data_IF_386947047568
#
_entry.id   IF_386947047568
#
_cell.length_a   1.000
_cell.length_b   1.000
_cell.length_c   1.000
_cell.angle_alpha   90.00
_cell.angle_beta   90.00
_cell.angle_gamma   90.00
#
_symmetry.space_group_name_H-M   'P 1'
#
loop_
_entity.id
_entity.type
_entity.pdbx_description
1 polymer ?
#
# COMPACT_ATOMS: atom_id res chain seq x y z
N UNK A 1 20.28 7.56 -17.18
CA UNK A 1 18.69 6.85 -17.00
C UNK A 1 17.99 7.30 -15.68
N UNK A 2 17.35 8.59 -15.40
CA UNK A 2 16.46 8.52 -14.47
C UNK A 2 16.07 7.38 -13.48
N UNK A 3 16.64 6.71 -12.70
CA UNK A 3 16.16 5.42 -12.29
C UNK A 3 14.09 5.91 -11.49
N UNK A 4 13.58 4.99 -12.30
CA UNK A 4 12.12 5.36 -11.91
C UNK A 4 11.28 4.85 -10.73
N UNK A 5 12.38 4.08 -9.83
CA UNK A 5 12.05 3.87 -8.66
C UNK A 5 13.27 3.24 -7.76
N UNK A 6 13.52 4.11 -6.60
CA UNK A 6 14.52 3.46 -5.79
C UNK A 6 14.25 3.23 -4.35
N UNK A 7 14.29 2.40 -3.59
CA UNK A 7 14.07 1.90 -2.61
C UNK A 7 15.12 3.48 -1.14
N UNK A 8 16.24 3.73 -1.41
CA UNK A 8 16.61 5.42 -1.27
C UNK A 8 15.30 6.34 -0.81
N UNK A 9 14.44 6.70 -1.79
CA UNK A 9 13.11 7.58 -1.43
C UNK A 9 12.39 7.12 -0.36
N UNK A 10 12.65 5.93 0.55
CA UNK A 10 11.89 6.13 1.40
C UNK A 10 13.04 5.51 2.72
N UNK A 11 13.51 6.14 3.75
CA UNK A 11 13.89 5.67 5.38
C UNK A 11 14.15 3.90 5.21
N UNK A 12 14.90 3.54 5.54
CA UNK A 12 15.51 1.99 6.12
C UNK A 12 14.40 1.77 6.98
N UNK A 13 14.16 2.30 7.69
CA UNK A 13 12.67 1.98 8.85
C UNK A 13 11.83 0.80 8.14
N UNK A 14 11.26 1.55 6.90
CA UNK A 14 10.29 0.97 5.98
C UNK A 14 10.46 0.01 4.99
N UNK A 15 11.82 -0.46 5.21
CA UNK A 15 12.19 -1.61 4.19
C UNK A 15 11.63 -2.63 4.53
N UNK A 16 11.08 -3.56 3.62
CA UNK A 16 10.78 -4.83 3.80
C UNK A 16 11.90 -5.89 4.15
N UNK A 17 12.58 -5.55 3.22
CA UNK A 17 14.31 -6.79 2.83
C UNK A 17 13.79 -7.87 1.98
N UNK A 18 12.81 -7.44 1.37
CA UNK A 18 12.51 -8.30 0.10
C UNK A 18 13.50 -8.89 -0.75
N UNK A 19 13.29 -10.42 -1.57
CA UNK A 19 14.34 -10.79 -2.02
C UNK A 19 14.90 -10.18 -3.13
N UNK A 20 15.85 -9.54 -3.96
CA UNK A 20 16.38 -8.60 -4.85
C UNK A 20 15.73 -8.95 -6.13
N UNK A 21 15.66 -10.27 -6.33
CA UNK A 21 14.41 -10.58 -7.54
C UNK A 21 13.31 -10.25 -7.50
N UNK A 22 12.02 -9.85 -6.29
CA UNK A 22 11.14 -9.36 -6.50
C UNK A 22 11.62 -7.92 -6.70
N UNK A 23 12.28 -7.39 -6.06
CA UNK A 23 12.64 -5.73 -6.44
C UNK A 23 12.63 -5.36 -7.50
N UNK A 24 13.72 -6.49 -8.65
CA UNK A 24 14.07 -5.82 -9.44
C UNK A 24 12.87 -6.80 -10.38
N UNK A 25 11.82 -7.54 -10.25
CA UNK A 25 10.61 -7.64 -11.18
C UNK A 25 9.80 -6.03 -10.87
N UNK A 26 9.52 -5.73 -9.63
CA UNK A 26 8.87 -4.64 -9.24
C UNK A 26 9.70 -3.19 -10.40
N UNK A 27 10.53 -3.01 -10.50
CA UNK A 27 11.30 -1.94 -11.29
C UNK A 27 11.25 -2.55 -12.86
N UNK A 28 10.82 -3.49 -12.95
CA UNK A 28 10.98 -4.18 -14.69
C UNK A 28 9.71 -3.41 -14.78
N UNK A 29 8.55 -4.05 -14.37
CA UNK A 29 7.30 -3.94 -14.80
C UNK A 29 6.85 -2.86 -14.63
N UNK A 30 7.33 -1.54 -13.75
CA UNK A 30 7.42 0.37 -13.85
C UNK A 30 8.31 0.78 -15.24
N UNK A 31 9.09 0.02 -15.72
CA UNK A 31 9.77 0.58 -16.95
C UNK A 31 9.04 0.03 -17.76
N UNK A 32 8.69 -1.35 -17.79
CA UNK A 32 7.89 -2.13 -19.21
C UNK A 32 5.97 -0.77 -19.38
N UNK A 33 5.70 -0.33 -18.47
CA UNK A 33 4.26 0.59 -18.30
C UNK A 33 5.01 2.01 -18.28
N UNK A 34 6.19 2.21 -18.56
CA UNK A 34 6.80 3.49 -18.78
C UNK A 34 6.47 4.43 -16.61
N UNK A 35 6.14 3.82 -15.99
CA UNK A 35 5.49 4.34 -14.78
C UNK A 35 6.82 5.06 -13.97
N UNK A 36 6.88 5.91 -13.14
CA UNK A 36 7.76 6.68 -12.20
C UNK A 36 7.33 6.86 -10.99
N UNK A 37 8.00 6.49 -9.73
CA UNK A 37 7.76 6.65 -8.56
C UNK A 37 8.34 8.44 -8.33
N UNK A 38 8.13 8.68 -8.22
CA UNK A 38 8.66 10.38 -8.14
C UNK A 38 8.44 10.75 -6.48
N UNK A 39 9.63 11.57 -5.67
CA UNK A 39 8.88 12.16 -4.19
C UNK A 39 10.04 11.00 -3.40
N UNK A 40 10.02 11.31 -2.51
CA UNK A 40 10.50 11.08 -1.13
C UNK A 40 10.11 10.86 0.34
N UNK A 41 9.92 9.58 1.16
CA UNK A 41 9.24 10.29 2.64
C UNK A 41 10.58 10.63 3.39
N UNK A 42 10.59 11.84 4.17
CA UNK A 42 11.58 12.58 4.91
C UNK A 42 11.79 11.59 6.16
N UNK A 43 13.35 11.51 6.46
CA UNK A 43 13.94 10.83 7.47
C UNK A 43 12.87 11.36 8.84
N UNK A 44 12.73 12.77 8.89
CA UNK A 44 12.02 12.80 9.99
C UNK A 44 10.71 12.36 10.71
N UNK A 45 10.08 11.38 9.76
CA UNK A 45 8.88 10.30 9.56
C UNK A 45 9.67 9.25 10.31
N UNK A 46 11.00 8.75 10.65
CA UNK A 46 11.35 7.60 11.09
C UNK A 46 10.82 7.24 11.85
N UNK A 47 10.36 5.64 12.18
CA UNK A 47 9.80 5.13 13.17
C UNK A 47 8.31 5.58 13.50
N UNK A 48 7.61 6.35 12.92
CA UNK A 48 6.18 6.67 12.53
C UNK A 48 5.52 5.88 12.27
N UNK A 49 4.60 5.73 12.24
CA UNK A 49 3.23 5.33 10.95
C UNK A 49 2.86 6.48 10.49
N UNK A 50 2.74 5.70 9.34
CA UNK A 50 1.69 6.97 7.84
C UNK A 50 1.08 6.04 7.36
N UNK A 51 -0.19 7.42 7.17
CA UNK A 51 -1.32 6.59 6.44
C UNK A 51 -1.15 7.49 5.19
N UNK A 52 -0.74 6.34 3.96
CA UNK A 52 -0.61 6.71 2.54
C UNK A 52 -2.29 6.99 1.72
N UNK A 53 -2.76 7.92 1.12
CA UNK A 53 -3.46 7.64 0.62
C UNK A 53 -3.32 8.18 -0.80
N UNK A 54 -4.07 6.66 -1.73
CA UNK A 54 -3.96 6.34 -3.08
C UNK A 54 -4.93 6.94 -4.15
N UNK A 55 -4.74 7.72 -4.57
CA UNK A 55 -6.25 8.41 -5.83
C UNK A 55 -5.74 8.85 -6.74
N UNK A 56 -6.41 8.80 -7.33
CA UNK A 56 -7.57 7.82 -7.82
C UNK A 56 -7.59 6.58 -8.12
N UNK A 57 -8.23 5.51 -7.54
CA UNK A 57 -8.38 4.31 -8.19
C UNK A 57 -9.26 4.08 -9.01
N UNK A 58 -8.71 3.67 -10.03
CA UNK A 58 -10.02 4.24 -11.02
C UNK A 58 -9.80 2.66 -11.69
N UNK A 59 -8.59 1.76 -11.85
CA UNK A 59 -8.81 0.57 -12.37
C UNK A 59 -8.34 -1.20 -11.44
N UNK A 60 -8.32 -1.82 -11.92
CA UNK A 60 -6.87 -3.06 -11.93
C UNK A 60 -5.45 -2.65 -11.90
N UNK A 61 -5.07 -1.66 -13.63
CA UNK A 61 -3.91 -1.32 -12.98
C UNK A 61 -3.30 -0.89 -12.03
N UNK A 62 -4.29 -0.08 -11.33
CA UNK A 62 -3.48 0.67 -10.46
C UNK A 62 -3.03 -0.28 -9.49
N UNK A 63 -3.64 -1.33 -9.10
CA UNK A 63 -3.37 -2.53 -7.93
C UNK A 63 -2.05 -2.97 -8.54
N UNK A 64 -1.48 -3.41 -9.81
CA UNK A 64 -0.64 -3.68 -9.96
C UNK A 64 0.27 -3.16 -10.13
N UNK A 65 0.07 -1.99 -10.74
CA UNK A 65 1.34 -1.02 -10.48
C UNK A 65 1.58 -0.85 -9.61
N UNK A 66 0.63 -0.28 -8.51
CA UNK A 66 0.95 0.05 -6.84
C UNK A 66 1.75 -1.06 -6.10
N UNK A 67 1.76 -2.43 -6.38
CA UNK A 67 1.96 -3.27 -5.87
C UNK A 67 3.89 -3.70 -6.61
N UNK A 68 3.93 -3.30 -7.88
CA UNK A 68 5.15 -3.36 -8.98
C UNK A 68 6.01 -1.83 -7.77
N UNK A 69 5.65 -0.92 -8.06
CA UNK A 69 6.16 0.24 -7.15
C UNK A 69 6.52 -0.22 -5.25
N UNK A 70 5.52 -0.60 -4.83
CA UNK A 70 5.55 -1.50 -3.24
C UNK A 70 6.84 -2.54 -3.37
N UNK A 71 7.25 -2.98 -4.40
CA UNK A 71 8.23 -4.19 -4.85
C UNK A 71 9.44 -3.27 -4.92
N UNK A 72 9.43 -2.32 -5.97
CA UNK A 72 10.41 -1.91 -6.61
C UNK A 72 11.05 -0.52 -5.52
N UNK A 73 10.68 -0.18 -4.42
CA UNK A 73 10.71 0.64 -3.72
C UNK A 73 11.21 -0.15 -2.01
N UNK A 74 10.88 -1.59 -2.08
CA UNK A 74 10.67 -2.68 -0.85
C UNK A 74 10.24 -2.28 0.22
N UNK A 75 9.26 -1.39 -0.02
CA UNK A 75 8.44 -1.24 1.25
C UNK A 75 7.67 -1.83 1.76
N UNK A 76 8.33 -1.39 3.83
CA UNK A 76 6.63 -2.46 3.71
C UNK A 76 5.68 -1.30 4.37
N UNK A 77 4.55 -1.95 3.39
CA UNK A 77 3.40 -1.29 3.27
C UNK A 77 2.58 -2.32 3.61
N UNK A 78 1.35 -1.68 4.13
CA UNK A 78 -0.22 -2.47 4.62
C UNK A 78 -0.71 -2.26 3.84
N UNK A 79 -2.12 -2.31 2.69
CA UNK A 79 -3.00 -2.11 2.34
C UNK A 79 -4.11 -2.69 2.35
N UNK A 80 -5.48 -2.57 2.01
CA UNK A 80 -6.51 -3.03 2.15
C UNK A 80 -7.33 -3.26 0.66
N UNK A 81 -7.38 -4.77 0.46
CA UNK A 81 -7.93 -5.26 -0.36
C UNK A 81 -9.32 -6.09 0.16
N UNK A 82 -10.33 -5.99 -1.26
CA UNK A 82 -11.00 -6.84 -1.02
C UNK A 82 -10.85 -7.87 -1.18
N UNK A 83 -11.86 -9.21 -0.46
CA UNK A 83 -11.56 -10.21 0.13
C UNK A 83 -11.28 -10.96 -1.15
N UNK A 84 -11.77 -11.13 -2.09
CA UNK A 84 -12.87 -11.71 -3.62
C UNK A 84 -11.11 -11.87 -4.36
N UNK A 85 -10.24 -10.47 -4.23
CA UNK A 85 -8.77 -10.89 -4.85
C UNK A 85 -7.46 -12.15 -4.41
N UNK A 86 -8.26 -11.80 -3.09
CA UNK A 86 -7.33 -12.86 -2.31
C UNK A 86 -7.69 -14.22 -2.16
N UNK A 87 -8.45 -15.01 -3.21
CA UNK A 87 -8.58 -16.06 -3.61
C UNK A 87 -8.42 -16.93 -4.66
N UNK A 88 -7.43 -16.39 -5.28
CA UNK A 88 -7.56 -16.84 -6.80
C UNK A 88 -5.98 -16.93 -6.71
N UNK A 89 -5.58 -17.92 -6.33
CA UNK A 89 -3.63 -17.96 -6.27
C UNK A 89 -2.98 -17.03 -5.38
N UNK A 90 -3.18 -15.67 -5.98
CA UNK A 90 -2.68 -14.53 -5.94
C UNK A 90 -2.63 -14.39 -4.16
N UNK A 91 -3.55 -14.65 -3.19
CA UNK A 91 -3.84 -14.57 -1.91
C UNK A 91 -2.69 -14.80 -1.15
N UNK A 92 -1.60 -15.48 -1.23
CA UNK A 92 -0.28 -15.82 -0.70
C UNK A 92 0.46 -14.72 -0.87
N UNK A 93 0.61 -14.33 -2.38
CA UNK A 93 1.51 -13.19 -2.64
C UNK A 93 0.84 -11.48 -2.38
N UNK A 94 0.07 -11.67 -2.00
CA UNK A 94 -0.69 -10.13 -1.72
C UNK A 94 -0.51 -10.08 -0.17
N UNK A 95 -1.04 -10.77 0.83
CA UNK A 95 -0.53 -11.07 2.27
C UNK A 95 1.07 -10.83 2.34
N UNK A 96 2.06 -11.47 1.54
CA UNK A 96 2.85 -10.99 1.33
C UNK A 96 3.52 -10.09 1.54
N UNK A 97 3.22 -9.30 0.18
CA UNK A 97 3.09 -7.94 -0.44
C UNK A 97 2.36 -7.02 0.67
N UNK A 98 1.59 -7.40 1.86
CA UNK A 98 1.29 -6.83 3.27
C UNK A 98 -0.34 -6.31 2.67
N UNK A 99 -0.35 -6.88 2.06
CA UNK A 99 -2.40 -7.07 1.68
C UNK A 99 -2.85 -7.68 2.66
N UNK A 100 -4.00 -7.07 3.46
CA UNK A 100 -5.22 -7.56 4.51
C UNK A 100 -6.34 -7.41 3.35
N UNK A 101 -7.16 -9.03 3.13
CA UNK A 101 -8.38 -9.00 3.44
C UNK A 101 -9.29 -8.29 3.80
N UNK A 102 -10.80 -7.81 3.13
CA UNK A 102 -11.08 -6.99 4.02
C UNK A 102 -12.68 -7.43 3.07
N UNK A 103 -13.59 -7.99 3.97
CA UNK A 103 -15.16 -7.86 3.70
C UNK A 103 -16.00 -6.87 3.36
N UNK A 104 -16.20 -6.50 2.47
CA UNK A 104 -16.69 -5.06 2.15
C UNK A 104 -18.52 -4.92 2.81
N UNK A 105 -19.18 -6.56 2.47
CA UNK A 105 -20.13 -7.00 2.37
C UNK A 105 -20.80 -6.27 3.90
N UNK A 106 -19.91 -6.18 4.84
CA UNK A 106 -20.30 -6.05 6.43
C UNK A 106 -19.47 -4.90 6.97
N UNK A 107 -20.37 -3.78 6.78
CA UNK A 107 -20.26 -2.45 7.06
C UNK A 107 -20.12 -2.34 8.57
N UNK A 108 -19.03 -1.87 9.27
CA UNK A 108 -19.02 -1.31 10.31
C UNK A 108 -17.84 -1.97 11.03
N UNK A 109 -17.11 -3.22 10.46
CA UNK A 109 -15.88 -3.97 10.85
C UNK A 109 -14.59 -3.95 10.43
N UNK A 110 -14.72 -3.33 8.98
CA UNK A 110 -13.21 -2.69 7.91
C UNK A 110 -12.18 -2.14 8.89
N UNK A 111 -12.69 -0.99 9.39
CA UNK A 111 -11.43 0.24 9.93
C UNK A 111 -11.01 -1.12 11.34
N UNK A 112 -11.81 -1.79 12.10
CA UNK A 112 -11.25 -1.88 13.21
C UNK A 112 -10.88 -3.13 12.87
N UNK A 113 -10.68 -4.08 12.42
CA UNK A 113 -10.24 -5.51 11.58
C UNK A 113 -8.82 -5.02 10.92
N UNK A 114 -8.87 -3.62 10.23
CA UNK A 114 -7.78 -2.90 9.77
C UNK A 114 -6.92 -2.81 10.85
N UNK A 115 -7.28 -1.93 11.86
CA UNK A 115 -6.32 -1.24 12.83
C UNK A 115 -6.14 -3.07 13.43
N UNK A 116 -6.82 -3.30 14.40
CA UNK A 116 -6.04 -4.51 14.58
C UNK A 116 -5.37 -5.41 13.81
N UNK A 117 -5.06 -5.39 12.73
CA UNK A 117 -3.93 -5.79 11.66
C UNK A 117 -2.87 -5.14 11.72
N UNK A 118 -3.07 -3.97 11.99
CA UNK A 118 -1.58 -2.70 11.84
C UNK A 118 -1.32 -2.86 13.34
N UNK A 119 -2.29 -2.57 14.61
CA UNK A 119 -1.58 -2.05 15.42
C UNK A 119 -0.07 -2.47 16.13
N UNK A 120 0.04 -3.60 15.76
CA UNK A 120 1.52 -4.53 16.36
C UNK A 120 2.85 -4.09 15.47
N UNK A 121 2.31 -3.80 14.10
CA UNK A 121 3.32 -3.00 12.96
C UNK A 121 3.84 -2.09 13.16
N UNK A 122 4.93 -1.53 14.11
CA UNK A 122 5.98 -0.55 13.88
C UNK A 122 6.41 0.24 12.74
N UNK A 123 5.93 1.12 12.21
CA UNK A 123 6.93 1.69 11.23
C UNK A 123 6.41 1.11 9.80
N UNK A 124 4.96 1.38 9.99
CA UNK A 124 4.36 0.89 9.09
C UNK A 124 4.02 2.11 7.90
N UNK A 125 3.50 2.05 6.62
CA UNK A 125 3.03 2.56 5.75
C UNK A 125 1.43 1.78 5.56
N UNK A 126 0.46 2.83 5.97
CA UNK A 126 -1.00 2.29 5.73
C UNK A 126 -1.69 2.93 4.72
N UNK A 127 -1.13 2.28 2.90
CA UNK A 127 -2.00 2.48 1.85
C UNK A 127 -3.42 2.15 2.00
N UNK A 128 -4.32 3.16 1.53
CA UNK A 128 -5.58 3.03 1.51
C UNK A 128 -6.44 3.87 0.41
N UNK A 129 -7.16 3.28 -0.43
CA UNK A 129 -8.14 4.43 -1.80
C UNK A 129 -9.48 5.27 -0.49
N UNK A 130 -9.27 6.12 -0.40
CA UNK A 130 -10.33 6.72 0.29
C UNK A 130 -11.86 6.64 -0.38
N UNK A 131 -11.69 6.38 -1.43
CA UNK A 131 -12.80 6.25 -2.73
C UNK A 131 -13.57 4.80 -2.46
N UNK A 132 -13.00 4.14 -2.26
CA UNK A 132 -13.70 3.05 -1.28
C UNK A 132 -14.81 2.08 -2.99
N UNK A 133 -14.03 2.68 -4.18
CA UNK A 133 -14.55 2.19 -5.39
C UNK A 133 -13.67 2.33 -6.34
N UNK A 134 -13.89 2.26 -7.48
CA UNK A 134 -13.54 2.01 -8.86
C UNK A 134 -14.34 3.23 -9.49
N UNK A 135 -15.52 3.57 -8.84
CA UNK A 135 -16.43 4.45 -9.92
C UNK A 135 -15.70 6.07 -9.24
N UNK A 136 -16.20 7.03 -9.92
CA UNK A 136 -15.82 8.49 -9.59
C UNK A 136 -16.72 8.70 -8.46
N UNK A 137 -16.15 9.06 -7.30
CA UNK A 137 -17.03 10.13 -6.36
C UNK A 137 -16.77 11.32 -5.96
N UNK A 138 -17.82 11.77 -5.39
CA UNK A 138 -18.07 13.09 -5.35
C UNK A 138 -17.35 13.38 -3.76
N UNK A 139 -17.00 12.60 -3.26
CA UNK A 139 -16.85 12.88 -1.51
C UNK A 139 -15.83 11.56 -1.05
N UNK A 140 -14.73 11.86 -0.09
CA UNK A 140 -14.14 10.85 0.05
C UNK A 140 -14.37 10.24 1.68
N UNK A 141 -14.20 8.83 1.91
CA UNK A 141 -14.71 8.05 2.90
C UNK A 141 -13.46 8.22 4.01
N UNK A 142 -14.10 9.32 5.31
CA UNK A 142 -13.09 9.48 6.41
C UNK A 142 -12.35 8.55 7.17
N UNK A 143 -13.14 7.23 6.73
CA UNK A 143 -12.05 6.05 7.56
C UNK A 143 -10.44 6.22 7.77
N UNK A 144 -10.19 6.58 6.74
CA UNK A 144 -8.34 6.87 7.15
C UNK A 144 -8.14 8.16 8.07
N UNK A 145 -9.12 8.74 8.24
CA UNK A 145 -8.80 9.89 9.73
C UNK A 145 -8.57 8.99 10.85
N UNK A 146 -9.83 8.04 11.05
CA UNK A 146 -9.72 7.39 12.24
C UNK A 146 -8.69 6.24 12.48
N UNK A 147 -8.19 5.66 10.85
CA UNK A 147 -6.74 5.03 11.31
C UNK A 147 -5.78 5.91 12.05
N UNK A 148 -5.76 6.73 10.99
CA UNK A 148 -4.68 7.67 11.55
C UNK A 148 -4.62 8.39 12.61
N UNK A 149 -5.86 8.84 13.73
CA UNK A 149 -6.17 8.96 15.05
C UNK A 149 -5.77 7.85 15.72
N UNK A 150 -6.26 6.48 15.25
CA UNK A 150 -6.26 5.40 16.70
C UNK A 150 -4.83 4.97 16.65
N UNK A 151 -4.20 5.11 15.57
CA UNK A 151 -2.80 4.59 15.35
C UNK A 151 -1.70 5.43 15.58
N UNK A 152 -1.89 6.51 15.80
CA UNK A 152 -0.97 7.84 16.07
C UNK A 152 -0.17 7.99 14.79
N UNK A 153 -0.87 7.97 13.83
CA UNK A 153 0.00 7.91 12.62
C UNK A 153 0.00 9.46 12.11
#
# INVERSE_FOLDING_TARGET
MKKRVSKEQIPECFWANRPKFLQWLGKTILTIFDWHVCGSISEKYKNKRLVAIVAPHTSNWDGILGVAAVAGLDARITFIGKHTVFRYGLGAFLRYMGGIPVDRSKPGGIIEHAIDQIRDIEGAIIALSPEGTRSKVLEWKTGFLRIASELNA
#
